data_IF_492255326219
#
_entry.id   IF_492255326219
#
_cell.length_a   1.000
_cell.length_b   1.000
_cell.length_c   1.000
_cell.angle_alpha   90.00
_cell.angle_beta   90.00
_cell.angle_gamma   90.00
#
_symmetry.space_group_name_H-M   'P 1'
#
loop_
_entity.id
_entity.type
_entity.pdbx_description
1 polymer ?
#
# COMPACT_ATOMS: atom_id res chain seq x y z
N UNK A 1 19.60 -14.88 -30.38
CA UNK A 1 18.58 -14.16 -30.30
C UNK A 1 19.32 -13.27 -29.84
N UNK A 2 18.97 -11.61 -29.83
CA UNK A 2 19.37 -10.76 -28.49
C UNK A 2 18.28 -10.12 -27.27
N UNK A 3 18.71 -11.28 -26.10
CA UNK A 3 17.31 -10.92 -25.39
C UNK A 3 17.28 -9.35 -24.88
N UNK A 4 18.00 -8.70 -25.55
CA UNK A 4 17.93 -7.18 -24.92
C UNK A 4 17.57 -6.14 -25.91
N UNK A 5 16.67 -6.65 -26.80
CA UNK A 5 16.36 -5.83 -28.33
C UNK A 5 15.34 -5.25 -27.82
N UNK A 6 15.67 -3.82 -27.90
CA UNK A 6 14.61 -2.48 -27.49
C UNK A 6 12.64 -2.76 -27.89
N UNK A 7 12.56 -3.72 -28.64
CA UNK A 7 11.72 -4.28 -29.48
C UNK A 7 10.92 -4.99 -28.71
N UNK A 8 11.55 -5.92 -27.54
CA UNK A 8 10.72 -6.95 -26.82
C UNK A 8 10.71 -6.11 -25.25
N UNK A 9 10.67 -4.93 -25.03
CA UNK A 9 10.54 -4.40 -24.13
C UNK A 9 8.80 -3.87 -24.18
N UNK A 10 8.62 -4.12 -23.21
CA UNK A 10 7.10 -3.54 -22.83
C UNK A 10 6.92 -1.98 -23.12
N UNK A 11 6.28 -1.24 -23.79
CA UNK A 11 6.24 0.51 -24.03
C UNK A 11 6.31 1.18 -22.68
N UNK A 12 6.41 2.17 -22.32
CA UNK A 12 6.29 2.70 -21.07
C UNK A 12 4.96 3.13 -21.33
N UNK A 13 4.18 3.54 -19.92
CA UNK A 13 3.19 4.27 -20.03
C UNK A 13 3.21 5.67 -20.20
N UNK A 14 3.83 5.80 -19.30
CA UNK A 14 4.61 7.47 -19.07
C UNK A 14 5.58 7.55 -18.06
N UNK A 15 5.56 8.50 -17.57
CA UNK A 15 7.11 9.56 -16.83
C UNK A 15 6.90 9.62 -15.36
N UNK A 16 7.63 9.45 -14.34
CA UNK A 16 7.71 9.72 -13.43
C UNK A 16 8.93 10.87 -12.77
N UNK A 17 8.50 11.86 -12.67
CA UNK A 17 9.35 12.95 -12.14
C UNK A 17 9.69 12.75 -10.87
N UNK A 18 10.45 13.22 -10.16
CA UNK A 18 10.70 13.15 -8.67
C UNK A 18 11.83 14.31 -8.39
N UNK A 19 11.73 15.55 -7.86
CA UNK A 19 12.52 16.36 -7.39
C UNK A 19 12.78 16.16 -5.74
N UNK A 20 13.88 15.89 -4.96
CA UNK A 20 14.29 15.55 -3.64
C UNK A 20 14.77 17.18 -3.55
N UNK A 21 14.16 18.00 -2.44
CA UNK A 21 14.18 19.48 -2.39
C UNK A 21 15.31 19.32 -1.13
N UNK A 22 14.55 19.10 -0.70
CA UNK A 22 15.33 19.79 1.37
C UNK A 22 14.56 18.64 1.83
N UNK A 23 15.11 18.92 3.35
CA UNK A 23 14.60 18.56 4.10
C UNK A 23 14.60 19.52 5.58
N UNK A 24 14.02 18.93 6.59
CA UNK A 24 13.53 20.40 7.61
C UNK A 24 13.32 19.71 9.13
N UNK A 25 13.71 20.51 10.11
CA UNK A 25 13.66 19.75 11.71
C UNK A 25 13.91 18.24 11.48
N UNK A 26 15.15 18.20 10.64
CA UNK A 26 16.13 16.57 11.19
C UNK A 26 16.56 16.58 12.59
N UNK A 27 15.75 15.84 13.05
CA UNK A 27 16.73 15.72 14.86
C UNK A 27 17.81 15.21 14.49
N UNK A 28 18.82 15.75 15.55
CA UNK A 28 20.23 15.56 16.11
C UNK A 28 20.36 13.59 15.83
N UNK A 29 21.18 12.98 15.30
CA UNK A 29 21.74 11.70 15.22
C UNK A 29 22.94 11.54 16.16
N UNK A 30 23.91 12.56 15.51
CA UNK A 30 25.55 12.46 15.79
C UNK A 30 25.64 13.52 16.51
N UNK A 31 26.74 14.13 18.07
CA UNK A 31 27.11 15.09 18.72
C UNK A 31 28.50 15.20 18.09
N UNK A 32 28.68 16.16 17.51
CA UNK A 32 30.45 16.35 17.13
C UNK A 32 30.85 17.70 18.08
N UNK A 33 31.62 17.78 19.03
CA UNK A 33 32.48 18.99 19.12
C UNK A 33 30.97 19.82 20.06
N UNK A 34 30.18 18.56 20.89
CA UNK A 34 29.01 19.41 21.79
C UNK A 34 27.64 19.45 21.14
N UNK A 35 27.72 19.83 19.76
CA UNK A 35 26.54 20.48 18.70
C UNK A 35 26.11 19.22 18.14
N UNK A 36 24.68 19.20 17.80
CA UNK A 36 23.94 18.03 17.78
C UNK A 36 23.80 18.12 15.92
N UNK A 37 24.91 16.97 15.18
CA UNK A 37 25.05 17.18 14.13
C UNK A 37 24.22 16.17 13.63
N UNK A 38 24.18 15.92 11.88
CA UNK A 38 23.42 15.06 10.98
C UNK A 38 24.01 15.21 9.41
N UNK A 39 24.52 13.97 8.65
CA UNK A 39 24.91 13.71 7.90
C UNK A 39 23.94 12.99 6.64
N UNK A 40 22.96 13.56 6.59
CA UNK A 40 21.81 13.05 5.91
C UNK A 40 22.54 12.95 4.32
N UNK A 41 21.40 11.98 3.60
CA UNK A 41 21.59 11.48 2.34
C UNK A 41 19.98 11.36 2.21
N UNK A 42 19.61 11.02 0.89
CA UNK A 42 17.84 10.42 0.57
C UNK A 42 18.52 9.37 -0.38
N UNK A 43 17.56 8.14 -0.47
CA UNK A 43 17.83 6.90 -1.12
C UNK A 43 15.94 6.81 -1.76
N UNK A 44 16.15 7.06 -3.02
CA UNK A 44 14.81 7.31 -3.70
C UNK A 44 14.76 5.45 -4.55
N UNK A 45 13.62 4.69 -3.96
CA UNK A 45 13.35 3.55 -5.20
C UNK A 45 12.28 2.88 -6.11
N UNK A 46 11.97 2.99 -7.17
CA UNK A 46 10.84 2.88 -8.04
C UNK A 46 11.32 1.46 -8.87
N UNK A 47 10.51 0.37 -7.86
CA UNK A 47 10.58 -0.82 -8.57
C UNK A 47 11.95 -1.37 -8.48
N UNK A 48 12.57 -1.63 -9.14
CA UNK A 48 14.11 -2.39 -9.74
C UNK A 48 15.19 -0.97 -9.79
N UNK A 49 14.59 0.02 -9.78
CA UNK A 49 15.44 1.14 -9.47
C UNK A 49 16.01 1.76 -8.43
N UNK A 50 17.05 2.17 -8.28
CA UNK A 50 17.96 3.45 -7.30
C UNK A 50 18.39 3.88 -7.43
N UNK A 51 18.05 5.06 -6.65
CA UNK A 51 19.01 6.52 -6.75
C UNK A 51 19.17 6.51 -5.27
N UNK A 52 20.64 7.17 -4.98
CA UNK A 52 20.92 7.65 -3.62
C UNK A 52 21.58 9.30 -4.31
N UNK A 53 21.46 10.59 -3.31
CA UNK A 53 21.36 11.89 -3.86
C UNK A 53 22.88 12.09 -2.76
N UNK A 54 23.41 12.81 -2.85
CA UNK A 54 24.89 13.42 -2.14
C UNK A 54 24.60 13.57 -0.94
N UNK A 55 25.30 13.28 -0.15
CA UNK A 55 25.29 13.62 1.41
C UNK A 55 25.42 14.97 1.88
N UNK A 56 24.96 15.38 2.22
CA UNK A 56 25.03 17.08 3.14
C UNK A 56 25.64 16.68 4.43
N UNK A 57 26.71 17.45 4.66
CA UNK A 57 27.37 17.45 5.84
C UNK A 57 27.00 18.48 6.91
N UNK A 58 27.33 17.80 8.22
CA UNK A 58 26.78 18.81 9.34
C UNK A 58 25.37 19.53 9.01
N UNK A 59 24.67 19.28 8.37
CA UNK A 59 22.89 20.06 8.18
C UNK A 59 22.08 19.03 8.64
N UNK A 60 21.13 20.36 9.69
CA UNK A 60 19.66 19.19 10.16
C UNK A 60 18.54 20.35 8.94
N UNK A 61 18.89 20.98 8.11
CA UNK A 61 18.38 21.25 7.10
C UNK A 61 18.71 21.50 5.91
N UNK A 62 19.17 20.06 5.17
CA UNK A 62 20.02 19.67 4.32
C UNK A 62 19.23 20.12 3.14
N UNK A 63 19.75 20.78 1.91
CA UNK A 63 19.39 20.82 0.95
C UNK A 63 19.54 20.00 -0.35
N UNK A 64 19.08 19.08 -1.12
CA UNK A 64 19.42 18.35 -1.77
C UNK A 64 19.38 18.87 -3.20
N UNK A 65 18.53 19.53 -3.71
CA UNK A 65 18.02 20.10 -4.99
C UNK A 65 18.06 18.88 -6.10
N UNK A 66 18.16 17.81 -6.04
CA UNK A 66 17.96 16.63 -7.51
C UNK A 66 16.95 16.32 -7.83
N UNK A 67 16.95 16.21 -8.93
CA UNK A 67 16.01 15.61 -9.98
C UNK A 67 15.99 14.49 -10.20
N UNK A 68 15.14 13.69 -10.80
CA UNK A 68 15.03 12.26 -11.24
C UNK A 68 14.03 11.68 -12.13
N UNK A 69 14.24 11.39 -13.46
CA UNK A 69 13.22 10.88 -13.94
C UNK A 69 13.02 9.42 -14.41
N UNK A 70 11.83 8.55 -14.60
CA UNK A 70 11.87 7.41 -14.42
C UNK A 70 10.91 6.73 -15.77
N UNK A 71 10.89 6.58 -16.70
CA UNK A 71 9.88 5.12 -17.35
C UNK A 71 8.93 4.78 -16.63
N UNK A 72 7.72 4.89 -16.48
CA UNK A 72 6.67 4.00 -15.95
C UNK A 72 6.14 3.21 -16.65
N UNK A 73 5.97 1.94 -15.94
CA UNK A 73 5.90 0.69 -16.79
C UNK A 73 4.60 0.30 -15.88
N UNK A 74 4.09 0.76 -15.23
CA UNK A 74 2.70 -0.09 -14.14
C UNK A 74 2.39 1.17 -13.10
N UNK A 75 1.55 1.41 -13.00
CA UNK A 75 0.85 2.87 -12.06
C UNK A 75 0.87 2.22 -10.73
N UNK A 76 0.54 0.98 -10.81
CA UNK A 76 0.25 0.24 -9.22
C UNK A 76 1.11 0.30 -8.14
N UNK A 77 2.72 0.72 -9.02
CA UNK A 77 3.87 0.84 -8.54
C UNK A 77 3.83 1.70 -7.25
N UNK A 78 4.84 1.35 -6.56
CA UNK A 78 4.83 2.31 -5.50
C UNK A 78 6.46 3.03 -5.28
N UNK A 79 6.93 4.12 -5.06
CA UNK A 79 7.80 5.09 -5.14
C UNK A 79 8.10 4.84 -3.75
N UNK A 80 9.38 4.63 -2.92
CA UNK A 80 9.49 4.49 -1.73
C UNK A 80 10.90 5.64 -1.66
N UNK A 81 10.86 6.37 -0.83
CA UNK A 81 11.99 7.34 -0.50
C UNK A 81 12.24 7.22 1.18
N UNK A 82 13.59 6.72 1.49
CA UNK A 82 14.08 6.94 3.19
C UNK A 82 15.25 7.76 2.74
N UNK A 83 14.99 8.47 4.00
CA UNK A 83 16.03 9.34 4.66
C UNK A 83 17.46 8.86 5.66
N UNK A 84 18.53 8.84 5.49
CA UNK A 84 19.58 8.07 6.34
C UNK A 84 20.74 9.06 6.81
N UNK A 85 21.02 9.07 7.89
CA UNK A 85 22.37 9.17 8.19
C UNK A 85 23.28 8.74 8.14
N UNK A 86 24.56 9.80 7.12
CA UNK A 86 25.71 8.54 7.15
C UNK A 86 26.77 9.04 7.99
N UNK A 87 26.85 7.41 8.59
CA UNK A 87 28.12 7.43 9.25
C UNK A 87 29.55 6.82 9.23
N UNK A 88 29.63 6.66 7.31
CA UNK A 88 30.43 6.23 7.05
C UNK A 88 31.58 7.54 7.10
N UNK A 89 31.09 8.74 7.15
CA UNK A 89 32.04 9.84 7.42
C UNK A 89 32.57 10.07 8.35
N UNK A 90 32.47 9.67 9.24
CA UNK A 90 33.06 9.65 10.65
C UNK A 90 34.19 9.17 10.93
N UNK A 91 35.36 9.78 10.77
CA UNK A 91 36.45 9.45 10.99
C UNK A 91 36.74 8.29 12.02
N UNK A 92 37.68 7.24 12.01
CA UNK A 92 38.33 5.91 12.91
C UNK A 92 38.82 6.12 14.12
N UNK A 93 39.01 7.55 14.28
CA UNK A 93 39.53 8.22 15.64
C UNK A 93 38.83 8.36 16.74
N UNK A 94 37.42 7.85 16.97
CA UNK A 94 36.83 7.66 18.30
C UNK A 94 36.05 6.34 18.68
N UNK A 95 36.79 5.70 19.57
CA UNK A 95 36.67 4.42 19.78
C UNK A 95 35.33 3.88 20.16
N UNK A 96 34.41 4.07 19.40
CA UNK A 96 32.99 3.61 19.29
C UNK A 96 32.78 2.22 18.57
N UNK A 97 32.77 0.89 19.09
CA UNK A 97 32.96 -0.43 18.83
C UNK A 97 32.16 -0.76 18.24
N UNK A 98 30.77 0.41 17.71
CA UNK A 98 29.71 -0.29 17.16
C UNK A 98 29.79 0.14 15.59
N UNK A 99 29.74 -0.91 14.58
CA UNK A 99 30.43 -0.78 13.50
C UNK A 99 28.98 0.21 12.68
N UNK A 100 30.07 1.03 11.91
CA UNK A 100 29.53 2.02 10.92
C UNK A 100 28.46 1.45 10.15
N UNK A 101 26.87 1.71 10.80
CA UNK A 101 25.64 1.32 10.30
C UNK A 101 25.40 2.73 10.22
N UNK A 102 24.81 3.03 8.88
CA UNK A 102 23.59 4.17 8.64
C UNK A 102 22.54 4.05 9.51
N UNK A 103 22.35 5.82 9.95
CA UNK A 103 21.17 5.52 10.95
C UNK A 103 19.99 6.10 10.31
N UNK A 104 18.79 5.24 10.61
CA UNK A 104 17.79 5.24 9.52
C UNK A 104 16.67 6.50 10.30
N UNK A 105 16.67 7.45 9.36
CA UNK A 105 15.55 8.68 9.68
C UNK A 105 14.15 8.68 9.51
N UNK A 106 13.98 8.23 8.25
CA UNK A 106 12.63 7.74 8.14
C UNK A 106 12.15 7.19 6.60
N UNK A 107 10.81 7.21 6.45
CA UNK A 107 10.57 6.16 4.83
C UNK A 107 9.37 7.01 4.68
N UNK A 108 8.96 7.41 3.33
CA UNK A 108 8.07 7.53 2.75
C UNK A 108 7.05 6.76 1.63
N UNK A 109 6.33 6.63 1.36
CA UNK A 109 5.91 5.56 0.38
C UNK A 109 4.82 6.15 -0.52
N UNK A 110 4.58 6.66 -1.47
CA UNK A 110 3.91 7.19 -2.67
C UNK A 110 3.01 6.00 -3.74
N UNK A 111 2.31 5.58 -3.89
CA UNK A 111 1.72 4.79 -5.19
C UNK A 111 1.11 5.88 -6.16
N UNK A 112 1.78 5.52 -7.52
CA UNK A 112 1.52 6.36 -7.79
C UNK A 112 -0.01 6.45 -8.96
N UNK A 113 -0.48 5.46 -8.62
CA UNK A 113 -2.24 5.01 -8.91
C UNK A 113 -2.75 6.53 -8.53
N UNK A 114 -2.47 6.79 -7.05
CA UNK A 114 -2.84 7.98 -6.22
C UNK A 114 -2.83 9.52 -6.51
N UNK A 115 -2.04 9.71 -7.68
CA UNK A 115 -1.29 10.75 -8.29
C UNK A 115 -2.72 10.99 -9.50
N UNK A 116 -2.64 12.17 -9.57
CA UNK A 116 -3.20 12.65 -10.78
C UNK A 116 -2.30 13.26 -11.85
N UNK A 117 -2.66 12.84 -13.25
CA UNK A 117 -1.79 12.77 -14.50
C UNK A 117 -1.42 14.16 -14.52
N UNK A 118 0.00 14.59 -14.80
CA UNK A 118 0.61 16.14 -15.18
C UNK A 118 0.13 16.94 -14.09
N UNK A 119 0.38 16.84 -12.87
CA UNK A 119 0.11 17.47 -12.03
C UNK A 119 0.96 17.20 -10.71
N UNK A 120 1.73 18.51 -10.93
CA UNK A 120 3.17 18.39 -9.76
C UNK A 120 2.63 18.31 -8.34
N UNK A 121 2.95 17.88 -7.67
CA UNK A 121 2.90 17.81 -6.22
C UNK A 121 3.95 17.97 -5.18
N UNK A 122 3.66 19.38 -4.60
CA UNK A 122 5.58 20.38 -3.80
C UNK A 122 5.16 19.94 -2.08
N UNK A 123 4.87 18.99 -1.99
CA UNK A 123 4.33 18.83 -0.20
C UNK A 123 5.25 18.20 0.53
N UNK A 124 5.42 18.94 1.88
CA UNK A 124 5.90 18.25 2.54
C UNK A 124 6.10 16.89 3.78
N UNK A 125 6.28 15.91 3.73
CA UNK A 125 6.04 14.55 3.66
C UNK A 125 6.76 13.92 5.62
N UNK A 126 6.17 14.12 6.36
CA UNK A 126 6.78 13.44 7.73
C UNK A 126 7.77 12.10 8.07
N UNK A 127 9.15 12.53 8.46
CA UNK A 127 9.85 11.02 8.47
C UNK A 127 9.33 10.54 9.99
N UNK A 128 8.93 9.33 9.69
CA UNK A 128 8.01 8.92 10.46
C UNK A 128 9.28 7.63 11.06
N UNK A 129 9.91 7.18 12.60
CA UNK A 129 10.49 6.13 13.05
C UNK A 129 10.31 5.70 13.96
N UNK A 130 10.44 4.13 13.66
CA UNK A 130 9.61 3.44 15.14
C UNK A 130 11.05 2.97 16.10
N UNK A 131 11.11 2.96 17.21
CA UNK A 131 12.08 3.03 17.72
C UNK A 131 11.29 2.94 19.50
N UNK A 132 12.73 1.58 19.94
CA UNK A 132 11.50 0.89 21.38
C UNK A 132 10.95 1.34 22.35
N UNK A 133 10.94 3.06 22.17
CA UNK A 133 10.08 4.24 23.49
C UNK A 133 8.59 4.70 22.06
N UNK A 134 8.44 4.04 21.10
CA UNK A 134 7.64 4.15 20.60
C UNK A 134 7.94 5.21 18.60
N UNK A 135 6.75 5.64 18.37
CA UNK A 135 6.99 6.03 16.91
C UNK A 135 7.58 7.86 17.48
N UNK A 136 8.80 8.12 16.93
CA UNK A 136 9.08 9.39 16.86
C UNK A 136 9.18 9.85 15.33
N UNK A 137 8.85 11.42 15.05
CA UNK A 137 9.09 12.14 14.26
C UNK A 137 10.45 12.97 13.89
N UNK A 138 10.95 12.38 13.34
CA UNK A 138 12.40 12.83 13.42
C UNK A 138 12.58 13.55 12.25
N UNK A 139 11.75 14.43 11.81
CA UNK A 139 11.82 15.63 10.79
C UNK A 139 10.72 15.57 9.59
N UNK A 140 10.54 16.23 8.50
CA UNK A 140 10.43 16.40 6.99
C UNK A 140 10.73 16.15 6.10
N UNK A 141 10.15 15.79 4.93
CA UNK A 141 11.35 16.01 3.85
C UNK A 141 10.06 16.62 2.44
N UNK A 142 10.45 17.86 2.46
CA UNK A 142 10.00 18.43 1.11
C UNK A 142 10.05 17.49 -0.40
N UNK A 143 9.50 17.44 -1.04
CA UNK A 143 8.97 16.04 -1.81
C UNK A 143 8.71 17.57 -3.24
N UNK A 144 8.73 17.32 -4.72
CA UNK A 144 8.28 17.62 -6.02
C UNK A 144 8.22 16.33 -6.55
N UNK A 145 6.81 15.61 -6.74
CA UNK A 145 6.68 14.50 -7.79
C UNK A 145 5.40 14.97 -9.03
N UNK A 146 5.70 14.18 -9.89
CA UNK A 146 4.75 14.55 -10.79
C UNK A 146 4.53 13.17 -12.04
N UNK A 147 3.89 12.84 -12.12
CA UNK A 147 3.44 11.52 -13.18
C UNK A 147 2.63 12.05 -14.02
N UNK A 148 3.58 12.25 -15.46
CA UNK A 148 2.92 12.21 -17.21
C UNK A 148 2.55 10.73 -17.44
N UNK A 149 1.44 10.78 -18.20
CA UNK A 149 1.22 9.27 -18.91
C UNK A 149 1.24 10.08 -20.45
N UNK A 150 1.70 9.13 -21.34
CA UNK A 150 1.70 8.99 -23.04
C UNK A 150 0.29 8.84 -23.10
N UNK A 151 -0.73 7.54 -22.91
CA UNK A 151 -2.00 7.49 -23.09
C UNK A 151 -3.00 7.28 -22.55
N UNK A 152 -4.12 7.92 -21.82
CA UNK A 152 -4.65 7.41 -20.70
C UNK A 152 -5.63 6.18 -21.18
N UNK A 153 -5.93 5.95 -22.39
CA UNK A 153 -6.49 4.08 -22.59
C UNK A 153 -5.25 3.08 -22.59
N UNK A 154 -3.73 3.51 -22.53
CA UNK A 154 -3.28 2.60 -22.68
C UNK A 154 -2.95 2.56 -20.99
N UNK A 155 -3.34 3.49 -19.79
CA UNK A 155 -3.07 3.07 -18.52
C UNK A 155 -4.33 2.52 -18.22
N UNK A 156 -5.61 2.58 -18.89
CA UNK A 156 -6.47 2.12 -18.54
C UNK A 156 -6.66 0.50 -18.60
N UNK A 157 -6.25 0.34 -19.62
CA UNK A 157 -5.54 -1.39 -20.39
C UNK A 157 -4.66 -2.09 -19.50
N UNK A 158 -3.65 -1.56 -18.60
CA UNK A 158 -3.18 -1.90 -17.68
C UNK A 158 -3.72 -2.17 -16.21
N UNK A 159 -4.77 -1.98 -16.05
CA UNK A 159 -4.96 -2.36 -14.89
C UNK A 159 -5.97 -3.77 -15.25
N UNK A 160 -6.47 -3.91 -16.17
CA UNK A 160 -6.56 -5.38 -16.85
C UNK A 160 -5.62 -6.71 -17.22
N UNK A 161 -4.41 -6.32 -16.92
CA UNK A 161 -3.45 -6.80 -17.25
C UNK A 161 -2.63 -7.83 -15.88
N UNK A 162 -2.33 -9.14 -15.63
CA UNK A 162 -1.71 -9.68 -14.72
C UNK A 162 -0.25 -8.86 -14.26
N UNK A 163 -0.60 -9.14 -12.60
CA UNK A 163 0.67 -8.05 -11.84
C UNK A 163 1.77 -9.03 -12.28
N UNK A 164 2.01 -10.19 -12.18
CA UNK A 164 3.11 -10.92 -12.33
C UNK A 164 3.40 -11.64 -14.05
N UNK A 165 4.75 -11.55 -14.34
CA UNK A 165 4.59 -12.39 -15.42
C UNK A 165 3.84 -14.40 -15.51
N UNK A 166 3.51 -14.42 -16.39
CA UNK A 166 2.73 -15.72 -16.82
C UNK A 166 3.34 -17.41 -15.76
N UNK A 167 4.29 -17.19 -15.97
CA UNK A 167 5.11 -18.49 -14.84
C UNK A 167 4.83 -18.44 -13.19
N UNK A 168 4.61 -17.68 -13.13
CA UNK A 168 4.21 -17.49 -11.37
C UNK A 168 2.72 -17.75 -11.13
N UNK A 169 1.46 -17.82 -11.89
CA UNK A 169 0.17 -18.41 -12.04
C UNK A 169 0.14 -19.38 -12.41
N UNK A 170 1.00 -19.80 -13.37
CA UNK A 170 1.31 -21.28 -13.76
C UNK A 170 1.51 -22.69 -12.76
N UNK A 171 2.65 -21.95 -12.08
CA UNK A 171 3.79 -22.88 -11.33
C UNK A 171 4.17 -21.67 -10.10
N UNK A 172 3.03 -21.93 -8.78
CA UNK A 172 3.21 -20.78 -8.16
C UNK A 172 4.25 -20.93 -7.39
N UNK A 173 4.74 -20.42 -6.42
CA UNK A 173 5.83 -20.54 -5.44
C UNK A 173 5.39 -20.72 -4.22
N UNK A 174 5.58 -21.77 -3.60
CA UNK A 174 4.85 -22.29 -2.16
C UNK A 174 5.53 -21.30 -1.08
N UNK A 175 5.00 -20.74 -0.32
CA UNK A 175 4.88 -19.77 0.47
C UNK A 175 6.06 -19.40 0.81
N UNK A 176 6.38 -20.78 1.68
CA UNK A 176 7.97 -21.05 2.64
C UNK A 176 9.05 -20.74 1.85
N UNK A 177 8.81 -20.99 0.60
CA UNK A 177 9.83 -21.07 -0.91
C UNK A 177 10.22 -19.43 -0.66
N UNK A 178 8.62 -18.78 -1.00
CA UNK A 178 9.17 -17.22 -1.38
C UNK A 178 9.70 -16.11 -0.44
N UNK A 179 9.17 -16.57 0.88
CA UNK A 179 10.62 -16.01 2.20
C UNK A 179 11.74 -15.43 1.79
N UNK A 180 12.40 -17.76 1.63
CA UNK A 180 13.61 -17.67 1.65
C UNK A 180 14.73 -16.51 0.56
N UNK A 181 13.33 -17.08 -0.60
CA UNK A 181 13.73 -16.61 -1.97
C UNK A 181 13.68 -14.54 -2.50
N UNK A 182 12.84 -14.20 -1.10
CA UNK A 182 12.94 -13.07 -0.99
C UNK A 182 14.14 -12.27 0.15
N UNK A 183 14.28 -12.64 0.99
CA UNK A 183 15.72 -12.63 1.78
C UNK A 183 16.81 -12.64 0.68
N UNK A 184 17.08 -14.02 0.43
CA UNK A 184 18.29 -13.98 -0.35
C UNK A 184 18.80 -13.36 -2.08
N UNK A 185 17.22 -12.41 -2.48
CA UNK A 185 17.15 -11.01 -3.67
C UNK A 185 17.69 -9.86 -2.60
N UNK A 186 17.22 -9.82 -1.40
CA UNK A 186 17.61 -8.60 -1.08
C UNK A 186 18.89 -8.16 -0.98
N UNK A 187 19.83 -9.70 -0.03
CA UNK A 187 20.67 -9.66 0.32
C UNK A 187 21.77 -9.72 -1.08
N UNK A 188 21.85 -10.29 -2.28
CA UNK A 188 22.15 -9.83 -3.79
C UNK A 188 21.71 -8.23 -3.95
N UNK A 189 20.85 -8.36 -3.99
CA UNK A 189 20.87 -6.19 -4.35
C UNK A 189 21.81 -5.72 -3.10
N UNK A 190 21.84 -5.93 -2.01
CA UNK A 190 22.70 -5.26 -0.87
C UNK A 190 23.92 -5.19 -1.62
N UNK A 191 24.68 -6.41 -1.76
CA UNK A 191 26.00 -6.62 -2.22
C UNK A 191 26.24 -5.93 -3.64
N UNK A 192 25.65 -5.46 -4.90
CA UNK A 192 25.30 -4.65 -5.54
C UNK A 192 25.48 -3.50 -5.50
N UNK A 193 24.40 -3.44 -4.67
CA UNK A 193 24.66 -1.55 -4.31
C UNK A 193 25.49 -1.27 -3.42
N UNK A 194 26.27 -1.78 -2.47
CA UNK A 194 27.31 -1.54 -1.80
C UNK A 194 28.75 -1.48 -2.99
N UNK A 195 28.93 -1.51 -3.76
CA UNK A 195 29.73 -1.18 -4.59
C UNK A 195 29.36 0.04 -6.17
N UNK A 196 28.02 0.34 -5.54
CA UNK A 196 28.15 1.32 -5.96
C UNK A 196 28.96 2.98 -5.41
N UNK A 197 28.62 4.04 -6.29
CA UNK A 197 29.80 5.00 -5.63
C UNK A 197 28.70 6.23 -6.01
N UNK A 198 28.46 6.97 -4.27
CA UNK A 198 28.25 6.47 -3.63
C UNK A 198 28.04 5.08 -2.88
N UNK A 199 28.02 4.25 -1.69
CA UNK A 199 27.78 2.65 -1.66
C UNK A 199 26.92 2.85 -0.70
N UNK A 200 25.70 2.23 -0.97
CA UNK A 200 24.40 1.86 -0.22
C UNK A 200 24.86 0.58 0.62
N UNK A 201 24.43 0.94 2.21
CA UNK A 201 25.28 -0.28 3.01
C UNK A 201 23.83 -1.38 2.72
N UNK A 202 24.31 -2.15 3.55
CA UNK A 202 23.24 -3.31 3.47
C UNK A 202 21.37 -3.07 4.99
N UNK A 203 22.27 -2.27 5.29
CA UNK A 203 21.34 -1.92 6.34
C UNK A 203 19.76 -1.21 5.65
N UNK A 204 20.35 -0.27 5.08
CA UNK A 204 19.69 0.97 4.25
C UNK A 204 18.64 -0.10 3.23
N UNK A 205 19.44 -0.93 2.52
CA UNK A 205 18.83 -1.84 1.54
C UNK A 205 17.36 -2.52 2.26
N UNK A 206 17.39 -3.09 3.14
CA UNK A 206 16.62 -3.90 3.52
C UNK A 206 15.61 -3.06 4.72
N UNK A 207 15.81 -1.85 4.81
CA UNK A 207 15.03 -1.05 5.24
C UNK A 207 14.26 -0.04 3.87
N UNK A 208 14.63 -0.21 3.03
CA UNK A 208 14.09 0.35 1.72
C UNK A 208 13.20 -0.61 1.39
N UNK A 209 13.60 -2.22 1.29
CA UNK A 209 12.99 -3.34 0.52
C UNK A 209 12.06 -3.97 1.58
N UNK A 210 11.79 -3.45 2.65
CA UNK A 210 10.74 -3.95 3.40
C UNK A 210 11.46 -5.44 4.58
N UNK A 211 12.32 -5.50 4.35
CA UNK A 211 13.18 -7.04 4.12
C UNK A 211 12.44 -7.38 5.54
N UNK A 212 12.05 -6.85 6.75
CA UNK A 212 11.40 -7.85 7.66
C UNK A 212 9.85 -7.57 8.12
N UNK A 213 9.18 -7.26 6.91
CA UNK A 213 7.64 -6.87 6.64
C UNK A 213 7.22 -8.35 7.03
N UNK A 214 7.69 -9.96 6.99
CA UNK A 214 6.95 -11.28 7.22
C UNK A 214 6.86 -11.37 8.46
N UNK A 215 7.89 -10.55 9.07
CA UNK A 215 7.78 -10.92 10.70
C UNK A 215 6.31 -10.77 11.51
N UNK A 216 6.16 -11.65 12.13
CA UNK A 216 4.70 -11.61 12.80
C UNK A 216 4.82 -10.37 13.99
N UNK A 217 4.51 -10.21 13.74
CA UNK A 217 3.80 -8.26 14.96
C UNK A 217 2.59 -8.32 16.02
N UNK A 218 2.46 -8.30 16.93
CA UNK A 218 0.86 -8.04 17.52
C UNK A 218 0.51 -6.63 17.11
N UNK A 219 1.56 -5.52 17.22
CA UNK A 219 0.72 -4.06 16.84
C UNK A 219 0.28 -4.38 15.36
N UNK A 220 1.08 -5.12 14.46
CA UNK A 220 0.52 -4.91 12.80
C UNK A 220 -0.59 -6.24 13.18
N UNK A 221 -0.53 -7.16 13.49
CA UNK A 221 -1.88 -7.45 14.04
C UNK A 221 -3.68 -7.05 14.45
N UNK A 222 -3.20 -6.52 15.46
CA UNK A 222 -4.11 -5.11 15.98
C UNK A 222 -4.47 -4.34 14.32
N UNK A 223 -3.43 -3.54 14.02
CA UNK A 223 -4.01 -2.91 13.14
C UNK A 223 -4.66 -3.22 11.73
N UNK A 224 -4.45 -4.84 11.64
CA UNK A 224 -5.03 -5.15 10.49
C UNK A 224 -6.38 -5.52 10.95
N UNK A 225 -6.65 -5.27 12.04
CA UNK A 225 -8.27 -6.13 12.97
C UNK A 225 -8.82 -5.21 12.93
N UNK A 226 -8.17 -3.69 13.00
CA UNK A 226 -9.21 -2.35 13.40
C UNK A 226 -9.12 -2.16 11.78
N UNK A 227 -8.71 -2.45 11.00
CA UNK A 227 -8.92 -2.35 9.28
C UNK A 227 -9.84 -2.80 8.34
N UNK A 228 -9.95 -4.18 9.18
CA UNK A 228 -11.23 -5.10 8.67
C UNK A 228 -12.23 -4.51 9.59
N UNK A 229 -12.22 -3.94 10.68
CA UNK A 229 -13.32 -3.17 11.58
C UNK A 229 -13.84 -2.31 10.82
N UNK A 230 -13.16 -1.36 10.17
CA UNK A 230 -13.49 -0.03 9.07
C UNK A 230 -14.09 -0.19 7.70
N UNK A 231 -13.64 -1.29 7.38
CA UNK A 231 -14.35 -2.24 6.06
C UNK A 231 -16.20 -2.69 6.80
N UNK A 232 -15.97 -3.00 7.84
CA UNK A 232 -17.39 -3.50 8.11
C UNK A 232 -17.88 -2.21 9.00
N UNK A 233 -17.94 -1.38 9.18
CA UNK A 233 -18.25 0.26 9.85
C UNK A 233 -19.38 0.49 8.81
N UNK A 234 -19.20 0.31 7.75
CA UNK A 234 -20.10 0.74 6.74
C UNK A 234 -21.31 -0.34 6.75
N UNK A 235 -21.48 -1.45 6.74
CA UNK A 235 -22.37 -2.60 7.01
C UNK A 235 -23.03 -2.10 8.31
N UNK A 236 -22.26 -2.18 9.51
CA UNK A 236 -22.77 -1.91 10.68
C UNK A 236 -23.17 -0.57 10.64
N UNK A 237 -23.49 0.39 9.84
CA UNK A 237 -24.01 1.56 9.90
C UNK A 237 -25.33 1.43 9.14
N UNK A 238 -25.40 0.66 7.65
CA UNK A 238 -26.66 0.02 7.19
C UNK A 238 -27.66 -0.95 7.93
N UNK A 239 -26.87 -1.56 8.78
CA UNK A 239 -27.63 -2.72 9.67
C UNK A 239 -28.14 -1.65 10.59
N UNK A 240 -27.71 -0.58 11.40
CA UNK A 240 -28.42 0.26 12.60
C UNK A 240 -29.37 1.26 11.88
N UNK A 241 -29.08 1.63 10.72
CA UNK A 241 -30.18 2.12 9.95
C UNK A 241 -31.62 1.21 9.50
N UNK A 242 -31.10 0.26 9.09
CA UNK A 242 -32.39 -0.71 9.20
C UNK A 242 -33.04 -1.04 10.66
N UNK A 243 -32.22 -1.29 11.35
CA UNK A 243 -32.82 -1.20 12.97
C UNK A 243 -33.88 0.05 13.02
N UNK A 244 -32.95 0.76 13.03
CA UNK A 244 -33.95 2.53 12.61
C UNK A 244 -35.01 2.27 12.15
N UNK A 245 -35.07 1.75 11.12
CA UNK A 245 -36.29 1.43 9.74
C UNK A 245 -37.46 0.25 10.30
N UNK A 246 -36.97 -0.98 10.71
CA UNK A 246 -37.46 -1.63 12.01
C UNK A 246 -38.01 -0.90 13.16
N UNK A 247 -37.74 -0.03 13.48
CA UNK A 247 -37.69 0.63 14.98
C UNK A 247 -38.91 1.95 14.77
N UNK A 248 -39.49 2.27 13.62
CA UNK A 248 -40.24 3.08 12.78
C UNK A 248 -40.09 4.28 13.13
N UNK A 249 -38.64 5.19 13.34
CA UNK A 249 -38.14 6.05 14.11
C UNK A 249 -39.07 7.12 13.19
N UNK A 250 -39.07 6.92 11.59
CA UNK A 250 -39.04 7.83 10.95
C UNK A 250 -39.82 7.38 9.83
N UNK A 251 -41.72 7.71 9.78
CA UNK A 251 -42.88 6.82 9.17
C UNK A 251 -42.78 7.07 7.86
N UNK A 252 -42.18 8.24 7.50
CA UNK A 252 -41.86 8.15 5.59
C UNK A 252 -41.03 7.66 5.22
N UNK A 253 -39.73 7.10 5.77
CA UNK A 253 -39.13 6.66 5.46
C UNK A 253 -39.38 5.37 5.21
N UNK A 254 -39.56 4.73 6.29
CA UNK A 254 -40.16 3.24 6.42
C UNK A 254 -41.18 2.73 5.55
N UNK A 255 -42.15 3.31 4.84
CA UNK A 255 -43.00 3.44 4.17
C UNK A 255 -42.47 2.94 2.81
N UNK A 256 -41.54 4.33 2.56
CA UNK A 256 -40.80 4.31 1.29
C UNK A 256 -39.92 2.76 1.29
N UNK A 257 -39.09 2.45 1.96
CA UNK A 257 -38.55 1.46 1.95
C UNK A 257 -39.25 -0.18 1.96
N UNK A 258 -40.53 -0.23 2.46
CA UNK A 258 -41.80 -1.23 2.35
C UNK A 258 -42.28 -0.94 0.93
N UNK A 259 -42.80 -0.36 0.44
CA UNK A 259 -42.79 0.00 -1.37
C UNK A 259 -41.43 0.01 -1.80
N UNK A 260 -40.30 0.20 -1.79
CA UNK A 260 -39.09 -0.20 -2.69
C UNK A 260 -39.11 -2.33 -2.44
N UNK A 261 -39.35 -2.95 -0.96
CA UNK A 261 -39.37 -3.81 -1.09
C UNK A 261 -40.23 -4.72 -1.26
N UNK A 262 -41.36 -4.74 -1.33
CA UNK A 262 -42.74 -5.29 -2.37
C UNK A 262 -42.54 -5.35 -3.77
N UNK A 263 -42.14 -3.65 -4.16
CA UNK A 263 -41.26 -3.92 -5.59
C UNK A 263 -40.35 -4.73 -6.10
N UNK A 264 -39.50 -4.77 -5.24
CA UNK A 264 -38.27 -5.72 -5.26
C UNK A 264 -38.68 -7.40 -5.63
N UNK A 265 -39.63 -7.78 -4.30
CA UNK A 265 -40.06 -8.64 -4.26
C UNK A 265 -40.94 -9.32 -5.52
N UNK A 266 -41.76 -8.41 -5.80
CA UNK A 266 -42.44 -8.41 -7.52
C UNK A 266 -41.65 -8.86 -8.49
N UNK A 267 -40.51 -8.25 -8.31
CA UNK A 267 -39.88 -8.29 -9.81
C UNK A 267 -38.30 -8.39 -8.98
N UNK A 268 -37.92 -9.36 -9.36
CA UNK A 268 -36.59 -9.88 -8.46
C UNK A 268 -35.58 -9.84 -9.75
N UNK A 269 -35.96 -9.71 -11.23
CA UNK A 269 -35.22 -9.18 -12.27
C UNK A 269 -34.94 -7.90 -12.08
N UNK A 270 -35.23 -6.47 -10.96
CA UNK A 270 -34.74 -5.62 -10.90
C UNK A 270 -33.85 -5.17 -9.43
N UNK A 271 -33.47 -6.04 -8.86
CA UNK A 271 -32.34 -6.13 -7.54
C UNK A 271 -31.25 -5.93 -7.81
N UNK A 272 -30.66 -6.96 -9.26
CA UNK A 272 -29.26 -6.44 -9.52
C UNK A 272 -29.12 -5.10 -10.13
N UNK A 273 -29.75 -4.54 -11.00
CA UNK A 273 -30.16 -3.55 -11.44
C UNK A 273 -29.62 -2.16 -10.59
N UNK A 274 -30.69 -2.30 -9.46
CA UNK A 274 -30.69 -1.35 -8.82
C UNK A 274 -29.44 -1.41 -7.51
N UNK A 275 -29.09 -2.53 -7.35
CA UNK A 275 -27.95 -2.64 -6.31
C UNK A 275 -26.94 -1.60 -7.16
N UNK A 276 -26.53 -2.17 -8.43
CA UNK A 276 -25.39 -1.46 -9.50
C UNK A 276 -25.84 0.22 -9.57
N UNK A 277 -27.04 1.08 -9.53
CA UNK A 277 -27.28 2.22 -9.93
C UNK A 277 -26.84 2.42 -8.32
N UNK A 278 -27.55 2.23 -7.22
CA UNK A 278 -26.93 2.59 -5.99
C UNK A 278 -25.83 2.79 -5.56
N UNK A 279 -25.07 2.39 -6.52
CA UNK A 279 -23.39 1.86 -6.19
C UNK A 279 -22.51 3.21 -7.07
N UNK A 280 -23.13 3.63 -8.43
CA UNK A 280 -23.02 4.53 -8.90
C UNK A 280 -23.27 5.71 -8.83
N UNK A 281 -24.58 5.91 -8.29
CA UNK A 281 -25.12 6.91 -7.20
C UNK A 281 -24.10 7.59 -5.74
N UNK A 282 -23.89 6.57 -5.34
CA UNK A 282 -22.93 6.40 -4.25
C UNK A 282 -21.82 6.89 -4.26
N UNK A 283 -21.09 6.19 -5.43
CA UNK A 283 -19.63 6.47 -6.19
C UNK A 283 -20.13 8.27 -6.57
N UNK A 284 -20.93 8.76 -7.25
CA UNK A 284 -21.03 10.21 -7.90
C UNK A 284 -21.26 11.05 -6.50
N UNK A 285 -21.98 10.65 -5.87
CA UNK A 285 -21.99 11.68 -4.39
C UNK A 285 -21.11 11.79 -3.98
N UNK A 286 -19.44 10.54 -3.36
CA UNK A 286 -18.85 10.69 -2.68
C UNK A 286 -17.29 11.78 -3.54
N UNK A 287 -17.63 11.69 -4.93
CA UNK A 287 -16.22 12.93 -5.57
C UNK A 287 -16.53 13.45 -5.00
N UNK A 288 -17.63 14.65 -4.17
CA UNK A 288 -17.35 15.67 -3.60
C UNK A 288 -16.28 15.92 -2.38
N UNK A 289 -16.51 14.66 -1.94
CA UNK A 289 -15.59 14.27 -0.71
C UNK A 289 -14.20 13.65 -0.97
N UNK A 290 -13.56 13.68 -2.38
CA UNK A 290 -12.70 13.25 -2.45
C UNK A 290 -11.47 13.31 -1.84
N UNK A 291 -10.30 12.84 -1.57
CA UNK A 291 -9.07 13.30 -0.89
C UNK A 291 -8.04 13.69 -2.38
N UNK A 292 -7.79 15.30 -1.52
CA UNK A 292 -6.80 15.95 -2.72
C UNK A 292 -5.17 15.87 -2.89
N UNK A 293 -4.81 15.48 -1.56
CA UNK A 293 -3.27 14.96 -1.22
C UNK A 293 -3.02 13.38 -1.23
N UNK A 294 -2.17 13.62 -2.11
CA UNK A 294 -1.39 12.03 -1.87
C UNK A 294 -1.22 11.51 -0.59
N UNK A 295 -1.70 10.28 -0.17
CA UNK A 295 -1.58 9.51 0.81
C UNK A 295 0.20 9.65 1.54
N UNK A 296 -0.25 9.99 3.07
CA UNK A 296 1.33 9.56 3.10
C UNK A 296 1.56 8.58 4.85
N UNK A 297 2.18 7.90 4.92
CA UNK A 297 2.20 7.34 6.29
C UNK A 297 1.76 8.02 7.53
N UNK A 298 0.47 7.20 7.82
CA UNK A 298 -0.09 7.50 9.16
C UNK A 298 -0.06 6.89 9.95
N UNK A 299 0.30 7.48 11.12
CA UNK A 299 0.68 6.45 12.61
C UNK A 299 -1.15 5.90 12.78
N UNK A 300 -1.55 6.51 13.10
CA UNK A 300 -3.28 5.70 14.11
C UNK A 300 -2.99 4.79 13.09
N UNK A 301 -3.29 4.82 11.41
CA UNK A 301 -4.02 3.69 10.67
C UNK A 301 -2.62 2.04 11.04
N UNK A 302 -1.50 2.79 11.50
CA UNK A 302 -0.23 2.04 12.30
C UNK A 302 -0.84 1.41 13.41
N UNK A 303 -2.05 2.17 14.34
CA UNK A 303 -2.12 1.50 15.47
C UNK A 303 -0.70 2.06 16.42
N UNK A 304 0.17 2.92 15.98
CA UNK A 304 1.17 2.88 16.92
C UNK A 304 1.51 3.87 18.15
N UNK A 305 0.48 4.66 18.41
CA UNK A 305 0.02 5.63 19.48
C UNK A 305 -0.70 4.96 20.44
N UNK A 306 -1.00 3.57 20.54
CA UNK A 306 -1.73 3.04 21.57
C UNK A 306 -0.87 1.47 21.75
N UNK A 307 0.28 1.76 21.24
CA UNK A 307 0.80 0.51 21.84
C UNK A 307 1.76 0.46 22.95
N UNK A 308 1.64 -0.57 23.81
CA UNK A 308 2.30 -1.05 24.99
C UNK A 308 4.21 -1.05 24.89
N UNK A 309 4.96 -0.30 25.37
CA UNK A 309 6.40 -0.21 24.52
C UNK A 309 6.55 -2.16 25.18
N UNK A 310 6.28 -3.03 25.40
CA UNK A 310 6.46 -4.45 25.60
C UNK A 310 6.14 -5.02 24.08
N UNK A 311 5.06 -4.57 23.49
CA UNK A 311 4.78 -4.93 22.23
C UNK A 311 6.15 -4.52 20.70
N UNK A 312 6.27 -3.12 21.39
CA UNK A 312 7.53 -2.74 20.65
C UNK A 312 8.16 -3.15 20.42
N UNK A 313 9.10 -3.27 22.02
CA UNK A 313 10.33 -4.33 22.19
C UNK A 313 10.49 -5.66 21.10
N UNK A 314 9.55 -6.15 21.53
CA UNK A 314 9.24 -7.15 20.42
C UNK A 314 9.49 -7.27 19.08
N UNK A 315 9.11 -6.04 18.16
CA UNK A 315 10.11 -6.43 16.96
C UNK A 315 11.11 -5.91 16.86
N UNK A 316 11.84 -5.67 17.77
CA UNK A 316 13.14 -5.49 18.13
C UNK A 316 14.20 -6.37 18.13
N UNK A 317 13.71 -7.38 18.96
CA UNK A 317 14.18 -8.35 19.41
C UNK A 317 14.82 -9.18 18.16
N UNK A 318 15.90 -9.88 18.27
CA UNK A 318 16.73 -10.95 17.00
C UNK A 318 15.82 -12.19 17.39
N UNK A 319 15.88 -12.96 16.33
CA UNK A 319 15.71 -14.23 16.39
C UNK A 319 16.90 -15.44 16.13
N UNK A 320 17.46 -16.15 17.14
CA UNK A 320 16.30 -16.46 18.57
C UNK A 320 16.70 -15.31 19.41
N UNK A 321 15.75 -15.43 20.73
CA UNK A 321 15.50 -14.37 21.40
C UNK A 321 16.55 -14.26 22.63
N UNK A 322 17.07 -12.97 22.84
CA UNK A 322 17.74 -12.96 23.98
C UNK A 322 16.95 -12.36 25.34
N UNK A 323 15.76 -12.25 25.67
CA UNK A 323 15.17 -12.40 26.84
C UNK A 323 14.71 -13.22 27.43
N UNK A 324 14.23 -13.24 29.13
CA UNK A 324 14.10 -14.28 29.63
C UNK A 324 12.84 -15.06 29.57
N UNK A 325 13.09 -16.10 29.75
CA UNK A 325 11.94 -17.39 29.84
C UNK A 325 10.79 -17.02 29.70
N UNK A 326 10.11 -16.31 31.03
CA UNK A 326 9.34 -15.60 31.79
C UNK A 326 8.40 -14.59 30.70
N UNK A 327 8.78 -13.82 30.39
CA UNK A 327 8.51 -12.76 29.25
C UNK A 327 8.31 -13.39 28.05
N UNK A 328 8.85 -14.46 27.42
CA UNK A 328 8.73 -15.26 26.32
C UNK A 328 7.46 -16.30 26.89
N UNK A 329 7.40 -16.61 28.14
CA UNK A 329 6.01 -17.21 28.73
C UNK A 329 4.65 -16.38 28.24
N UNK A 330 4.76 -15.02 29.29
CA UNK A 330 3.95 -13.83 29.08
C UNK A 330 3.48 -13.70 27.56
N UNK A 331 4.66 -13.01 27.15
CA UNK A 331 4.16 -13.01 25.21
C UNK A 331 3.35 -13.89 24.36
N UNK A 332 3.64 -15.26 25.00
CA UNK A 332 3.17 -16.16 24.26
C UNK A 332 1.82 -16.52 24.94
N UNK A 333 0.89 -16.46 25.93
CA UNK A 333 -0.01 -16.34 27.22
C UNK A 333 -0.87 -15.13 26.01
N UNK A 334 -0.28 -14.09 25.86
CA UNK A 334 -0.87 -13.11 25.37
C UNK A 334 -1.30 -13.60 23.79
N UNK A 335 -0.46 -13.76 23.13
CA UNK A 335 -0.66 -14.18 21.30
C UNK A 335 -2.15 -15.54 21.69
N UNK A 336 -1.85 -16.03 22.50
CA UNK A 336 -2.93 -17.38 22.54
C UNK A 336 -4.50 -17.05 22.83
N UNK A 337 -4.23 -16.36 23.41
CA UNK A 337 -5.69 -15.10 23.87
C UNK A 337 -6.14 -14.27 22.98
N UNK A 338 -5.25 -13.69 22.00
CA UNK A 338 -5.25 -12.72 21.02
C UNK A 338 -5.74 -13.51 19.64
N UNK A 339 -5.06 -14.81 19.72
CA UNK A 339 -5.17 -15.66 18.25
C UNK A 339 -6.43 -16.21 18.15
N UNK A 340 -7.12 -16.27 19.31
CA UNK A 340 -8.39 -17.05 19.77
C UNK A 340 -9.18 -15.98 19.48
N UNK A 341 -9.48 -14.72 19.26
CA UNK A 341 -10.13 -13.07 18.84
C UNK A 341 -9.40 -12.96 17.64
N UNK A 342 -8.74 -13.25 16.48
CA UNK A 342 -8.14 -12.82 15.50
C UNK A 342 -8.19 -13.89 13.89
N UNK A 343 -8.57 -15.14 14.63
CA UNK A 343 -8.58 -16.65 13.61
C UNK A 343 -8.48 -16.32 12.25
N UNK A 344 -6.99 -16.50 11.94
CA UNK A 344 -6.33 -16.16 10.98
C UNK A 344 -6.88 -15.85 9.33
N UNK A 345 -7.60 -14.61 9.01
CA UNK A 345 -7.27 -14.41 7.54
C UNK A 345 -7.94 -12.68 7.47
N UNK A 346 -7.52 -11.96 8.37
CA UNK A 346 -7.80 -10.69 9.42
C UNK A 346 -6.92 -10.04 7.97
N UNK A 347 -5.79 -9.90 7.92
CA UNK A 347 -4.99 -8.91 7.39
C UNK A 347 -5.70 -9.20 5.39
N UNK A 348 -5.67 -10.18 5.03
CA UNK A 348 -5.74 -10.36 3.84
C UNK A 348 -7.42 -9.82 3.27
N UNK A 349 -8.77 -10.20 4.46
CA UNK A 349 -9.94 -9.93 4.24
C UNK A 349 -9.96 -8.54 3.99
N UNK A 350 -8.97 -7.89 5.56
CA UNK A 350 -9.38 -6.23 5.09
C UNK A 350 -8.62 -5.65 4.20
N UNK A 351 -7.53 -6.07 3.36
CA UNK A 351 -6.97 -5.97 2.07
C UNK A 351 -8.14 -5.69 0.83
N UNK A 352 -8.71 -6.96 0.82
CA UNK A 352 -9.90 -7.20 0.40
C UNK A 352 -11.12 -6.26 0.03
N UNK A 353 -11.29 -6.09 1.22
CA UNK A 353 -12.44 -5.22 1.39
C UNK A 353 -12.59 -3.90 1.64
N UNK A 354 -10.88 -3.28 1.46
CA UNK A 354 -10.54 -1.68 1.49
C UNK A 354 -10.67 -1.56 0.08
N UNK A 355 -10.21 -2.40 -0.63
CA UNK A 355 -10.22 -2.55 -2.17
C UNK A 355 -11.34 -2.16 -2.62
N UNK A 356 -12.56 -2.71 -2.09
CA UNK A 356 -13.87 -2.71 -2.62
C UNK A 356 -14.60 -1.08 -2.15
N UNK A 357 -14.08 -0.62 -0.78
CA UNK A 357 -14.91 0.87 -0.43
C UNK A 357 -13.79 1.67 -1.30
N UNK A 358 -12.32 1.66 -1.39
CA UNK A 358 -12.03 2.19 -2.24
C UNK A 358 -12.17 2.37 -3.73
N UNK A 359 -13.02 1.72 -4.42
CA UNK A 359 -13.82 1.89 -5.56
C UNK A 359 -14.36 2.80 -5.50
N UNK A 360 -15.28 3.31 -4.24
CA UNK A 360 -16.17 4.39 -4.24
C UNK A 360 -15.86 5.26 -3.11
N UNK A 361 -14.34 5.60 -2.85
CA UNK A 361 -13.94 6.61 -2.33
C UNK A 361 -12.84 7.49 -3.41
N UNK A 362 -12.76 7.69 -4.38
CA UNK A 362 -12.13 8.76 -5.43
C UNK A 362 -10.78 8.52 -5.17
N UNK A 363 -9.91 7.61 -4.66
CA UNK A 363 -8.85 8.00 -4.08
C UNK A 363 -7.60 7.41 -5.32
N UNK A 364 -8.35 6.03 -6.39
CA UNK A 364 -7.71 6.76 -7.36
C UNK A 364 -8.51 6.95 -8.65
N UNK A 365 -8.73 8.02 -9.07
CA UNK A 365 -9.86 8.75 -9.50
C UNK A 365 -9.62 7.72 -11.26
N UNK A 366 -9.21 7.36 -11.74
CA UNK A 366 -9.39 6.63 -12.93
C UNK A 366 -9.98 4.85 -12.63
N UNK A 367 -9.37 4.40 -11.79
CA UNK A 367 -10.19 3.46 -11.33
C UNK A 367 -11.53 3.27 -10.72
N UNK A 368 -11.57 4.47 -10.34
CA UNK A 368 -13.02 4.41 -9.63
C UNK A 368 -13.85 4.81 -10.74
N UNK A 369 -13.60 6.02 -11.99
CA UNK A 369 -14.31 6.34 -12.94
C UNK A 369 -14.90 5.18 -13.65
N UNK A 370 -13.77 4.18 -14.32
CA UNK A 370 -13.82 3.31 -15.08
C UNK A 370 -14.92 2.25 -14.04
N UNK A 371 -14.84 1.87 -12.79
CA UNK A 371 -16.27 0.91 -12.29
C UNK A 371 -17.38 1.69 -12.31
N UNK A 372 -17.29 3.54 -11.97
CA UNK A 372 -18.51 3.80 -11.92
C UNK A 372 -19.50 3.61 -13.58
N UNK A 373 -18.54 3.72 -14.69
CA UNK A 373 -18.90 3.36 -16.00
C UNK A 373 -19.56 2.00 -16.29
N UNK A 374 -18.53 1.13 -15.47
CA UNK A 374 -19.08 -0.26 -15.55
C UNK A 374 -20.42 -0.53 -14.78
N UNK A 375 -20.61 -0.26 -13.21
CA UNK A 375 -21.72 -0.14 -12.86
C UNK A 375 -23.33 0.48 -13.60
N UNK A 376 -22.60 1.71 -14.12
CA UNK A 376 -24.26 2.31 -14.89
C UNK A 376 -23.88 1.13 -16.39
N UNK A 377 -23.28 0.65 -17.14
CA UNK A 377 -23.44 -0.23 -18.29
C UNK A 377 -24.09 -1.52 -17.91
N UNK A 378 -23.18 -2.05 -16.59
CA UNK A 378 -23.94 -3.37 -15.67
C UNK A 378 -25.44 -2.83 -15.77
N UNK A 379 -25.88 -2.36 -14.99
CA UNK A 379 -27.34 -1.38 -14.79
C UNK A 379 -28.37 -1.27 -15.67
N UNK A 380 -27.42 -0.91 -17.20
CA UNK A 380 -28.46 -0.89 -18.25
C UNK A 380 -28.64 -2.13 -18.73
N UNK A 381 -27.39 -3.25 -19.03
CA UNK A 381 -27.66 -4.52 -19.79
C UNK A 381 -28.60 -5.59 -18.73
N UNK A 382 -28.59 -5.50 -16.84
CA UNK A 382 -29.09 -6.35 -16.59
C UNK A 382 -30.46 -5.62 -16.43
N UNK A 383 -30.74 -4.37 -16.52
CA UNK A 383 -32.21 -4.36 -16.52
C UNK A 383 -33.37 -4.42 -18.16
N UNK A 384 -32.25 -4.73 -19.32
CA UNK A 384 -32.83 -5.09 -20.48
C UNK A 384 -32.46 -6.84 -20.56
N UNK A 385 -31.99 -7.15 -20.21
CA UNK A 385 -31.65 -9.07 -20.26
C UNK A 385 -32.58 -9.55 -18.87
N UNK A 386 -33.30 -10.86 -19.17
CA UNK A 386 -34.16 -11.15 -17.77
C UNK A 386 -32.35 -12.07 -17.49
N UNK A 387 -32.60 -12.59 -16.15
CA UNK A 387 -31.63 -13.40 -15.39
C UNK A 387 -31.27 -14.75 -16.10
N UNK A 388 -32.67 -15.43 -16.43
CA UNK A 388 -32.31 -16.75 -17.31
C UNK A 388 -30.95 -16.48 -18.07
N UNK A 389 -31.25 -15.42 -19.22
CA UNK A 389 -29.76 -15.53 -20.15
C UNK A 389 -28.61 -15.27 -19.32
N UNK A 390 -28.34 -14.54 -18.49
CA UNK A 390 -27.36 -14.33 -17.79
C UNK A 390 -26.80 -15.29 -17.15
N UNK A 391 -27.96 -16.41 -16.29
CA UNK A 391 -27.67 -17.70 -15.42
C UNK A 391 -26.85 -18.46 -16.94
N UNK A 392 -27.82 -18.52 -18.14
CA UNK A 392 -27.38 -19.23 -18.93
C UNK A 392 -25.53 -19.31 -19.13
N UNK A 393 -25.80 -17.92 -19.95
CA UNK A 393 -24.01 -17.81 -20.58
C UNK A 393 -23.09 -17.51 -19.20
N UNK A 394 -23.41 -17.31 -17.78
CA UNK A 394 -22.23 -17.18 -16.97
C UNK A 394 -22.40 -19.29 -16.49
N UNK A 395 -23.05 -19.92 -16.71
CA UNK A 395 -22.91 -21.21 -16.41
C UNK A 395 -22.35 -21.92 -17.35
N UNK A 396 -22.45 -21.66 -18.76
CA UNK A 396 -21.71 -21.79 -19.78
C UNK A 396 -20.42 -21.73 -19.94
N UNK A 397 -19.88 -20.16 -19.15
CA UNK A 397 -18.81 -19.96 -19.48
C UNK A 397 -17.83 -20.63 -17.92
N UNK A 398 -18.30 -20.86 -17.07
CA UNK A 398 -17.72 -21.31 -16.22
C UNK A 398 -17.68 -22.82 -15.90
N UNK A 399 -18.85 -23.65 -16.71
CA UNK A 399 -18.79 -24.90 -17.02
C UNK A 399 -17.69 -25.50 -18.30
N UNK A 400 -17.02 -24.14 -19.31
CA UNK A 400 -16.38 -24.46 -20.23
C UNK A 400 -15.17 -24.89 -19.93
N UNK A 401 -14.84 -26.31 -21.14
CA UNK A 401 -13.91 -27.17 -21.47
C UNK A 401 -12.68 -27.09 -20.63
N UNK A 402 -11.89 -27.79 -20.18
CA UNK A 402 -10.59 -27.43 -19.44
C UNK A 402 -9.47 -26.74 -20.11
N UNK A 403 -9.25 -27.31 -21.52
CA UNK A 403 -8.75 -26.45 -22.52
C UNK A 403 -8.79 -25.08 -22.87
N UNK A 404 -9.77 -24.43 -22.68
CA UNK A 404 -9.82 -23.23 -22.99
C UNK A 404 -9.70 -22.28 -21.50
N UNK A 405 -9.96 -23.23 -20.12
CA UNK A 405 -9.52 -21.83 -19.28
C UNK A 405 -8.37 -21.97 -19.26
N UNK A 406 -8.13 -20.38 -19.18
CA UNK A 406 -6.57 -20.13 -19.20
C UNK A 406 -6.64 -19.91 -17.94
N UNK A 407 -4.83 -20.61 -17.33
CA UNK A 407 -4.75 -20.00 -16.22
C UNK A 407 -4.34 -18.87 -15.51
N UNK A 408 -4.35 -17.40 -16.39
CA UNK A 408 -4.23 -16.05 -15.90
C UNK A 408 -4.99 -15.74 -15.18
N UNK A 409 -4.96 -15.05 -14.07
CA UNK A 409 -6.47 -14.02 -13.43
C UNK A 409 -7.52 -13.75 -14.42
N UNK A 410 -8.67 -13.07 -14.03
CA UNK A 410 -9.54 -12.94 -14.77
C UNK A 410 -9.32 -11.06 -14.96
N UNK A 411 -9.36 -10.45 -16.09
CA UNK A 411 -9.27 -9.32 -15.80
C UNK A 411 -9.52 -8.35 -14.67
N UNK A 412 -10.84 -8.62 -13.92
CA UNK A 412 -11.87 -7.73 -12.75
C UNK A 412 -10.65 -8.15 -11.70
N UNK A 413 -9.94 -9.41 -11.55
CA UNK A 413 -9.20 -9.75 -10.68
C UNK A 413 -8.37 -9.33 -10.80
N UNK A 414 -7.27 -9.03 -11.41
CA UNK A 414 -6.06 -8.57 -11.82
C UNK A 414 -6.68 -6.69 -11.49
N UNK A 415 -7.98 -5.73 -11.95
CA UNK A 415 -8.15 -4.43 -11.72
C UNK A 415 -8.30 -4.63 -10.52
N UNK A 416 -9.31 -5.16 -9.60
CA UNK A 416 -8.60 -5.26 -8.33
C UNK A 416 -7.71 -5.60 -7.34
N UNK A 417 -6.51 -6.31 -8.04
CA UNK A 417 -5.42 -6.18 -7.17
C UNK A 417 -4.48 -4.81 -7.30
N UNK A 418 -4.65 -4.54 -8.10
CA UNK A 418 -4.00 -3.16 -8.70
C UNK A 418 -4.08 -2.13 -8.18
N UNK A 419 -5.40 -1.95 -7.33
CA UNK A 419 -6.37 -0.98 -6.80
C UNK A 419 -4.95 -0.71 -5.31
N UNK A 420 -5.12 0.78 -5.31
CA UNK A 420 -4.75 1.21 -3.71
C UNK A 420 -5.39 0.49 -2.56
N UNK A 421 -4.58 0.16 -1.76
CA UNK A 421 -4.89 -0.41 -0.11
C UNK A 421 -4.01 0.40 0.88
N UNK A 422 -4.78 0.51 2.15
CA UNK A 422 -4.46 1.18 2.76
C UNK A 422 -3.03 0.87 3.35
N UNK A 423 -2.66 -0.88 3.08
CA UNK A 423 -1.28 -1.60 3.80
C UNK A 423 -0.09 -0.50 3.25
N UNK A 424 0.09 0.56 1.89
CA UNK A 424 0.67 1.32 1.77
C UNK A 424 1.33 2.48 2.55
N UNK A 425 0.19 2.80 3.76
CA UNK A 425 0.41 3.85 4.51
C UNK A 425 0.67 3.39 5.88
N UNK A 426 1.34 2.32 5.90
CA UNK A 426 1.40 1.45 7.23
C UNK A 426 2.98 1.00 7.71
N UNK A 427 3.37 1.64 8.10
CA UNK A 427 4.63 1.78 8.82
C UNK A 427 5.22 0.69 9.40
#
# INVERSE_FOLDING_TARGET
MRPTAKQLWKPPIGLLELGILNATQLHPMKTRETRGTCDPYCVAKYGHKWVRTRTVVDSLKPRFNEQYTWDVYDHATVLTIGVFDNCQLVEKGSGSNGGNKDVKIGKVRIRLSTLQTGRIYTNSYPLLVLHNSGVKKMGEIHLAIRFSVTSMLNTMYIYSKPLLPKMHYVLPLPIIQQELLRHQAVQIVAARLSRMEPPLRREVVEYMSDAHSHLWSMRRSKANFFRLMAVFSGLFAVWKWFNDVCAWKNPVTTILVHILFVMLVCFPELILPTVFLYMFLIGVWNYRFRPRYPPHMNTKISHVEAVHPDELDEEFVTYPTSRSPEIVRMRYDRLRSVAGRIQTVVGDIATQGERLLLLLTWRDPRATAMFLVFCLCAAMVLYVTPFQIIAAVCGFYYMRHPRFRHKLPSAPLNFFRRLPARTDSLL
#
